data_IF_526052777409
#
_entry.id   IF_526052777409
#
_cell.length_a   1.000
_cell.length_b   1.000
_cell.length_c   1.000
_cell.angle_alpha   90.00
_cell.angle_beta   90.00
_cell.angle_gamma   90.00
#
_symmetry.space_group_name_H-M   'P 1'
#
loop_
_entity.id
_entity.type
_entity.pdbx_description
1 polymer ?
#
# COMPACT_ATOMS: atom_id res chain seq x y z
N UNK A 1 14.78 11.19 -14.94
CA UNK A 1 13.96 12.31 -14.76
C UNK A 1 14.59 13.63 -14.77
N UNK A 2 14.19 14.40 -14.53
CA UNK A 2 14.64 15.75 -14.54
C UNK A 2 15.05 15.82 -12.97
N UNK A 3 16.33 16.51 -13.30
CA UNK A 3 17.43 17.04 -11.82
C UNK A 3 17.11 18.00 -11.15
N UNK A 4 17.06 19.17 -12.35
CA UNK A 4 16.80 20.45 -12.15
C UNK A 4 15.57 20.89 -11.62
N UNK A 5 14.49 20.58 -11.27
CA UNK A 5 13.32 20.77 -10.34
C UNK A 5 13.53 21.68 -8.72
N UNK A 6 12.93 22.58 -9.05
CA UNK A 6 13.08 24.08 -7.76
C UNK A 6 11.83 24.04 -7.40
N UNK A 7 10.47 23.35 -7.28
CA UNK A 7 9.18 23.11 -6.83
C UNK A 7 9.13 21.87 -5.85
N UNK A 8 8.97 22.16 -4.83
CA UNK A 8 8.50 20.83 -4.04
C UNK A 8 7.35 19.51 -5.08
N UNK A 9 8.21 18.65 -4.72
CA UNK A 9 7.57 17.54 -5.78
C UNK A 9 7.10 16.12 -4.69
N UNK A 10 6.26 15.79 -4.61
CA UNK A 10 5.72 14.52 -3.90
C UNK A 10 5.12 13.84 -5.26
N UNK A 11 5.82 12.27 -5.13
CA UNK A 11 5.47 11.22 -6.25
C UNK A 11 4.64 9.89 -5.32
N UNK A 12 3.59 9.70 -5.23
CA UNK A 12 3.01 8.35 -5.19
C UNK A 12 2.72 7.78 -6.04
N UNK A 13 3.12 6.24 -5.64
CA UNK A 13 3.06 5.23 -6.51
C UNK A 13 2.72 4.27 -6.10
N UNK A 14 1.54 3.35 -6.65
CA UNK A 14 1.42 2.54 -5.86
C UNK A 14 1.89 0.77 -6.41
N UNK A 15 1.77 0.14 -6.07
CA UNK A 15 2.32 -1.33 -6.18
C UNK A 15 2.33 -1.61 -7.50
N UNK A 16 0.81 -1.25 -8.20
CA UNK A 16 1.01 -1.19 -9.40
C UNK A 16 1.36 -0.57 -10.50
N UNK A 17 1.60 0.46 -9.89
CA UNK A 17 1.82 1.86 -10.96
C UNK A 17 3.48 1.44 -10.93
N UNK A 18 4.45 0.92 -10.26
CA UNK A 18 5.81 0.62 -10.09
C UNK A 18 6.32 -0.46 -11.37
N UNK A 19 5.61 -1.51 -11.18
CA UNK A 19 6.21 -2.78 -12.20
C UNK A 19 4.42 -2.27 -13.36
N UNK A 20 4.17 -3.56 -14.10
CA UNK A 20 3.19 -4.34 -14.69
C UNK A 20 3.00 -2.86 -15.53
N UNK A 21 1.43 -2.89 -16.21
CA UNK A 21 1.45 -1.78 -17.38
C UNK A 21 1.83 -0.45 -17.60
N UNK A 22 1.90 0.41 -16.21
CA UNK A 22 2.21 1.68 -15.96
C UNK A 22 4.18 1.78 -15.81
N UNK A 23 4.23 1.22 -15.28
CA UNK A 23 5.99 0.80 -15.55
C UNK A 23 6.48 1.58 -14.78
N UNK A 24 6.38 2.68 -13.82
CA UNK A 24 7.08 3.93 -13.10
C UNK A 24 8.41 3.51 -12.34
N UNK A 25 8.85 2.08 -12.87
CA UNK A 25 10.66 1.63 -12.12
C UNK A 25 11.75 2.33 -13.14
N UNK A 26 11.53 2.00 -14.43
CA UNK A 26 13.06 2.99 -15.19
C UNK A 26 12.87 4.58 -14.94
N UNK A 27 11.34 4.96 -14.41
CA UNK A 27 11.54 5.95 -14.04
C UNK A 27 12.14 6.50 -12.31
N UNK A 28 12.33 5.91 -11.42
CA UNK A 28 12.54 5.87 -10.52
C UNK A 28 13.79 6.54 -10.16
N UNK A 29 13.90 7.19 -9.35
CA UNK A 29 14.47 8.54 -8.28
C UNK A 29 14.65 8.45 -7.70
N UNK A 30 16.25 8.51 -6.41
CA UNK A 30 16.57 8.46 -5.48
C UNK A 30 15.85 10.44 -5.10
N UNK A 31 15.27 10.41 -4.01
CA UNK A 31 14.68 11.51 -2.87
C UNK A 31 15.79 12.66 -3.24
N UNK A 32 15.00 13.84 -2.95
CA UNK A 32 16.20 15.44 -3.29
C UNK A 32 15.88 16.34 -2.05
N UNK A 33 16.64 17.54 -2.34
CA UNK A 33 15.97 18.37 -1.34
C UNK A 33 14.57 18.95 -1.80
N UNK A 34 14.10 18.68 -3.31
CA UNK A 34 12.66 18.91 -3.85
C UNK A 34 11.54 17.77 -4.24
N UNK A 35 12.19 17.20 -4.47
CA UNK A 35 11.67 15.61 -4.36
C UNK A 35 11.28 14.34 -3.14
N UNK A 36 10.61 13.95 -2.85
CA UNK A 36 9.99 12.78 -2.64
C UNK A 36 9.35 11.59 -3.04
N UNK A 37 9.57 10.30 -3.24
CA UNK A 37 8.59 9.30 -3.55
C UNK A 37 8.91 8.75 -2.52
N UNK A 38 6.53 8.15 -2.60
CA UNK A 38 6.45 6.94 -2.04
C UNK A 38 5.83 5.76 -2.77
N UNK A 39 6.54 4.93 -2.21
CA UNK A 39 6.01 3.43 -3.30
C UNK A 39 4.72 3.11 -2.09
N UNK A 40 3.96 2.71 -2.45
CA UNK A 40 2.46 2.04 -1.33
C UNK A 40 2.48 0.89 -1.39
N UNK A 41 3.07 0.09 -0.42
CA UNK A 41 2.65 -1.83 -0.22
C UNK A 41 1.73 -1.76 -0.19
N UNK A 42 1.28 -2.69 -0.81
CA UNK A 42 -0.07 -3.28 -1.26
C UNK A 42 -1.65 -2.79 -1.63
N UNK A 43 -1.00 -1.59 -2.52
CA UNK A 43 -2.30 -0.77 -3.02
C UNK A 43 -1.59 -0.53 -4.66
N UNK A 44 -2.97 -0.68 -5.26
CA UNK A 44 -3.61 -0.73 -6.75
C UNK A 44 -3.57 0.44 -7.47
N UNK A 45 -3.67 0.99 -8.37
CA UNK A 45 -3.84 1.89 -9.60
C UNK A 45 -5.78 2.48 -9.37
N UNK A 46 -5.98 1.34 -9.22
CA UNK A 46 -7.52 1.06 -9.17
C UNK A 46 -7.53 0.03 -8.26
N UNK A 47 -8.65 0.43 -6.97
CA UNK A 47 -8.76 -0.02 -5.73
C UNK A 47 -10.59 0.14 -5.31
N UNK A 48 -10.86 -0.54 -4.65
CA UNK A 48 -12.65 -0.73 -4.22
C UNK A 48 -12.83 0.39 -3.74
N UNK A 49 -12.05 1.43 -2.98
CA UNK A 49 -12.13 2.65 -2.80
C UNK A 49 -12.57 3.66 -3.79
N UNK A 50 -11.87 3.81 -4.66
CA UNK A 50 -11.74 4.31 -6.14
C UNK A 50 -13.01 4.14 -6.81
N UNK A 51 -13.59 2.78 -6.84
CA UNK A 51 -14.64 1.81 -7.76
C UNK A 51 -16.11 2.32 -7.12
N UNK A 52 -15.99 2.26 -5.99
CA UNK A 52 -17.52 2.00 -4.52
C UNK A 52 -18.31 1.32 -5.21
N UNK A 53 -19.40 1.70 -5.56
CA UNK A 53 -20.53 1.29 -6.14
C UNK A 53 -20.18 0.40 -7.37
N UNK A 54 -19.29 0.77 -8.15
CA UNK A 54 -19.26 0.06 -9.30
C UNK A 54 -18.54 -0.78 -9.57
N UNK A 55 -17.63 -1.05 -8.05
CA UNK A 55 -17.03 -2.48 -8.21
C UNK A 55 -17.47 -4.08 -8.57
N UNK A 56 -19.04 -3.65 -8.06
CA UNK A 56 -19.76 -4.94 -8.41
C UNK A 56 -20.02 -5.18 -10.31
N UNK A 57 -19.47 -4.34 -11.20
CA UNK A 57 -19.86 -4.14 -12.12
C UNK A 57 -18.08 -5.08 -12.93
N UNK A 58 -17.13 -5.13 -12.44
CA UNK A 58 -15.95 -5.88 -12.89
C UNK A 58 -16.02 -7.41 -12.58
N UNK A 59 -15.76 -8.39 -13.33
CA UNK A 59 -14.72 -9.68 -12.88
C UNK A 59 -13.69 -9.95 -13.18
N UNK A 60 -12.51 -9.06 -12.22
CA UNK A 60 -11.56 -9.18 -12.30
C UNK A 60 -10.98 -11.03 -12.15
N UNK A 61 -11.75 -12.31 -11.98
CA UNK A 61 -11.17 -13.56 -11.67
C UNK A 61 -10.45 -13.50 -9.99
N UNK A 62 -10.59 -12.32 -9.37
CA UNK A 62 -9.91 -11.97 -7.66
C UNK A 62 -10.89 -11.18 -7.42
N UNK A 63 -10.85 -10.96 -6.11
CA UNK A 63 -11.03 -9.71 -5.72
C UNK A 63 -10.53 -8.68 -5.74
N UNK A 64 -11.07 -7.48 -6.06
CA UNK A 64 -10.31 -6.16 -6.18
C UNK A 64 -9.43 -5.82 -5.11
N UNK A 65 -8.62 -5.31 -4.88
CA UNK A 65 -7.19 -4.56 -4.23
C UNK A 65 -8.50 -3.44 -3.06
N UNK A 66 -7.89 -3.84 -1.93
CA UNK A 66 -9.11 -3.38 -0.88
C UNK A 66 -7.98 -2.23 0.06
N UNK A 67 -6.90 -2.48 -0.48
CA UNK A 67 -5.87 -1.71 0.10
C UNK A 67 -5.89 -0.13 0.67
N UNK A 68 -5.22 0.08 1.58
CA UNK A 68 -5.25 1.64 2.30
C UNK A 68 -4.87 2.72 1.56
N UNK A 69 -5.05 2.72 0.34
CA UNK A 69 -4.37 3.60 -0.66
C UNK A 69 -4.72 5.30 -0.08
N UNK A 70 -5.95 5.47 0.73
CA UNK A 70 -6.63 6.68 0.34
C UNK A 70 -6.24 6.79 1.75
N UNK A 71 -6.06 6.23 2.75
CA UNK A 71 -5.52 6.74 3.80
C UNK A 71 -3.70 7.54 3.46
N UNK A 72 -3.28 7.18 2.45
CA UNK A 72 -1.54 7.38 2.41
C UNK A 72 -1.88 8.25 1.77
N UNK A 73 -3.00 8.68 0.71
CA UNK A 73 -2.76 9.73 -0.49
C UNK A 73 -2.87 11.06 0.63
N UNK A 74 -4.57 11.04 1.22
CA UNK A 74 -4.63 12.15 2.66
C UNK A 74 -3.07 12.36 3.11
N UNK A 75 -2.72 11.49 3.23
CA UNK A 75 -0.89 12.35 4.27
C UNK A 75 0.43 12.48 3.23
N UNK A 76 -0.36 12.23 2.35
CA UNK A 76 0.89 12.69 1.35
C UNK A 76 0.19 14.03 0.53
N UNK A 77 -1.04 13.93 0.62
CA UNK A 77 -1.83 15.76 0.19
C UNK A 77 -0.80 16.55 1.49
N UNK A 78 -1.59 16.40 2.22
CA UNK A 78 -1.33 16.99 3.96
C UNK A 78 0.03 17.45 3.78
N UNK A 79 1.05 16.50 3.82
CA UNK A 79 2.56 16.62 3.95
C UNK A 79 3.00 17.62 2.76
N UNK A 80 2.49 17.52 1.34
CA UNK A 80 2.71 18.18 0.24
C UNK A 80 2.48 19.42 0.40
N UNK A 81 1.38 20.19 1.00
CA UNK A 81 0.34 21.47 1.38
C UNK A 81 1.83 21.85 2.55
N UNK A 82 2.14 21.29 3.55
CA UNK A 82 3.29 21.53 4.43
C UNK A 82 4.75 22.20 3.80
N UNK A 83 4.72 21.36 2.91
CA UNK A 83 6.18 21.92 2.32
C UNK A 83 6.55 22.45 1.68
N UNK A 84 5.21 23.24 0.69
CA UNK A 84 4.92 24.03 0.15
C UNK A 84 4.92 25.12 0.93
N UNK A 85 4.40 25.24 1.92
CA UNK A 85 4.11 26.57 2.49
C UNK A 85 5.38 27.07 3.90
N UNK A 86 5.99 25.93 4.41
CA UNK A 86 6.86 26.38 5.15
C UNK A 86 8.25 25.66 5.31
N UNK A 87 8.02 24.57 4.09
CA UNK A 87 9.29 23.95 3.68
C UNK A 87 9.79 23.17 4.33
N UNK A 88 8.42 21.82 5.56
CA UNK A 88 9.17 20.76 5.93
C UNK A 88 8.99 19.94 4.93
N UNK A 89 9.26 19.25 4.53
CA UNK A 89 9.48 17.77 3.59
C UNK A 89 8.42 16.71 3.89
N UNK A 90 8.18 15.99 2.92
CA UNK A 90 7.62 14.97 3.83
C UNK A 90 8.62 13.88 4.69
N UNK A 91 7.96 12.73 5.31
CA UNK A 91 9.08 11.13 5.02
C UNK A 91 9.47 10.99 4.01
N UNK A 92 11.00 10.29 4.33
CA UNK A 92 11.33 9.65 3.21
C UNK A 92 10.69 7.82 3.96
N UNK A 93 10.49 7.41 2.60
CA UNK A 93 10.30 6.11 2.60
C UNK A 93 10.94 5.41 1.55
N UNK A 94 11.56 4.16 2.19
CA UNK A 94 12.27 2.96 1.25
C UNK A 94 11.53 2.60 -0.15
N UNK A 95 12.27 2.50 -0.86
CA UNK A 95 11.28 1.82 -2.12
C UNK A 95 11.08 0.77 -1.87
N UNK A 96 10.14 -0.23 -2.92
CA UNK A 96 9.72 -1.67 -2.77
C UNK A 96 11.20 -2.41 -3.41
N UNK A 97 11.43 -3.06 -2.34
CA UNK A 97 12.59 -4.12 -3.22
C UNK A 97 12.23 -5.18 -4.43
N UNK A 98 13.54 -4.78 -5.12
CA UNK A 98 12.86 -5.17 -6.36
C UNK A 98 14.55 -6.13 -6.54
N UNK A 99 14.13 -7.34 -7.81
CA UNK A 99 15.43 -7.97 -8.08
C UNK A 99 15.60 -7.96 -9.58
N UNK A 100 15.94 -8.14 -10.20
CA UNK A 100 16.69 -7.76 -11.76
C UNK A 100 17.22 -9.43 -12.27
N UNK A 101 16.67 -10.26 -13.13
CA UNK A 101 16.77 -11.36 -13.25
C UNK A 101 16.84 -11.79 -14.75
N UNK A 102 17.34 -12.15 -15.81
CA UNK A 102 17.08 -12.05 -17.10
C UNK A 102 16.69 -10.83 -17.81
N UNK A 103 16.84 -9.76 -17.46
CA UNK A 103 15.99 -8.35 -18.18
C UNK A 103 14.65 -8.15 -17.59
N UNK A 104 14.01 -9.02 -16.69
CA UNK A 104 12.84 -8.63 -15.91
C UNK A 104 13.13 -7.88 -14.63
N UNK A 105 12.53 -7.33 -14.28
CA UNK A 105 12.24 -6.81 -12.70
C UNK A 105 11.16 -6.84 -11.93
N UNK A 106 11.37 -7.69 -11.09
CA UNK A 106 10.31 -8.39 -9.99
C UNK A 106 10.32 -7.57 -8.89
N UNK A 107 9.15 -7.89 -7.89
CA UNK A 107 9.11 -7.30 -6.54
C UNK A 107 9.73 -9.01 -5.41
N UNK A 108 10.30 -8.37 -4.93
CA UNK A 108 11.08 -8.98 -3.63
C UNK A 108 10.17 -9.33 -2.54
N UNK A 109 9.14 -10.74 -2.03
CA UNK A 109 7.90 -10.85 -1.23
C UNK A 109 8.43 -11.60 -0.17
N UNK A 110 7.57 -11.11 1.02
CA UNK A 110 8.04 -12.21 2.04
C UNK A 110 7.16 -13.62 1.99
N UNK A 111 7.42 -14.43 3.06
CA UNK A 111 6.42 -15.59 3.38
C UNK A 111 5.21 -15.38 2.93
N UNK A 112 3.79 -14.41 3.23
CA UNK A 112 2.75 -13.86 2.85
C UNK A 112 2.29 -13.66 1.37
N UNK A 113 3.93 -13.41 0.65
CA UNK A 113 3.34 -12.92 -0.81
C UNK A 113 3.31 -11.27 -0.64
N UNK A 114 3.42 -10.16 0.26
CA UNK A 114 3.00 -9.29 0.26
C UNK A 114 4.68 -8.45 0.02
N UNK A 115 4.71 -7.85 -0.68
CA UNK A 115 6.15 -6.71 -1.32
C UNK A 115 6.82 -6.09 -0.20
N UNK A 116 8.35 -6.39 -0.30
CA UNK A 116 8.64 -6.17 0.67
C UNK A 116 9.44 -4.23 0.43
N UNK A 117 9.66 -3.63 1.49
CA UNK A 117 9.87 -2.06 1.60
C UNK A 117 8.41 -1.07 1.47
N UNK A 118 8.70 -0.07 0.65
CA UNK A 118 7.59 1.06 0.58
C UNK A 118 6.84 1.08 2.20
N UNK A 119 6.55 2.63 1.71
CA UNK A 119 5.30 2.80 3.18
C UNK A 119 4.40 1.40 3.23
N UNK A 120 4.72 1.39 4.24
CA UNK A 120 3.64 0.47 5.15
C UNK A 120 2.62 0.69 5.90
N UNK A 121 1.35 0.02 5.95
CA UNK A 121 0.29 0.25 6.95
C UNK A 121 -0.30 -1.26 7.34
N UNK A 122 -1.29 -0.69 8.63
CA UNK A 122 -1.36 -2.10 9.12
C UNK A 122 -2.47 -3.59 8.05
N UNK A 123 -3.23 -3.10 7.63
CA UNK A 123 -3.89 -4.01 6.64
C UNK A 123 -2.21 -4.96 5.71
N UNK A 124 -1.21 -4.39 5.88
CA UNK A 124 0.41 -4.69 5.29
C UNK A 124 1.04 -5.64 6.48
N UNK A 125 0.89 -4.68 7.36
CA UNK A 125 2.33 -5.53 8.81
C UNK A 125 1.45 -6.36 9.54
N UNK A 126 0.46 -6.09 9.72
CA UNK A 126 -0.93 -7.36 10.40
C UNK A 126 -1.89 -7.58 9.52
N UNK A 127 -1.59 -8.41 8.51
CA UNK A 127 -2.52 -8.69 7.54
C UNK A 127 -3.43 -9.66 7.70
N UNK A 128 -5.08 -9.88 7.62
CA UNK A 128 -5.44 -10.59 7.50
C UNK A 128 -5.67 -11.53 6.23
N UNK A 129 -5.77 -10.50 5.37
CA UNK A 129 -5.79 -11.10 4.07
C UNK A 129 -4.30 -10.13 2.93
N UNK A 130 -3.92 -10.53 1.85
CA UNK A 130 -2.41 -10.73 1.04
C UNK A 130 -3.29 -9.12 0.01
N UNK A 131 -3.45 -7.99 0.49
CA UNK A 131 -3.30 -6.97 -0.57
C UNK A 131 -2.58 -6.96 -1.62
N UNK A 132 -1.95 -6.40 -2.17
CA UNK A 132 -1.18 -6.24 -3.54
C UNK A 132 -1.50 -5.70 -4.54
N UNK A 133 -0.42 -5.19 -5.47
CA UNK A 133 -1.01 -4.54 -7.00
C UNK A 133 -0.95 -5.14 -8.21
N UNK A 134 -0.37 -6.96 -7.68
CA UNK A 134 -0.99 -7.88 -8.79
C UNK A 134 -2.37 -8.25 -9.06
N UNK A 135 -2.61 -8.01 -10.65
CA UNK A 135 -3.87 -8.18 -10.71
C UNK A 135 -4.41 -9.71 -10.95
N UNK A 136 -6.02 -9.66 -10.44
CA UNK A 136 -6.43 -10.73 -11.57
C UNK A 136 -6.03 -11.40 -12.37
N UNK A 137 -6.54 -12.66 -13.05
CA UNK A 137 -6.44 -13.29 -14.63
C UNK A 137 -7.23 -12.81 -15.64
N UNK A 138 -8.00 -11.59 -15.46
CA UNK A 138 -8.54 -11.22 -16.09
C UNK A 138 -8.11 -10.46 -16.72
N UNK A 139 -8.27 -9.84 -18.67
CA UNK A 139 -7.50 -9.01 -19.34
C UNK A 139 -8.38 -7.84 -19.35
N UNK A 140 -9.04 -7.88 -18.70
CA UNK A 140 -10.09 -6.53 -18.54
C UNK A 140 -8.69 -5.37 -18.38
N UNK A 141 -8.54 -4.16 -19.12
CA UNK A 141 -7.99 -2.73 -18.53
C UNK A 141 -8.00 -2.54 -17.32
N UNK A 142 -9.37 -2.46 -16.92
CA UNK A 142 -9.81 -2.23 -15.63
C UNK A 142 -9.07 -3.34 -14.12
N UNK A 143 -9.28 -4.17 -14.81
CA UNK A 143 -8.68 -5.37 -13.57
C UNK A 143 -7.37 -5.74 -13.72
N UNK A 144 -6.09 -5.53 -14.74
CA UNK A 144 -5.04 -5.12 -14.95
C UNK A 144 -4.92 -4.03 -14.16
N UNK A 145 -5.10 -2.97 -13.89
CA UNK A 145 -4.74 -1.54 -12.41
C UNK A 145 -5.51 -2.07 -11.48
N UNK A 146 -6.11 -2.91 -11.22
CA UNK A 146 -6.69 -2.84 -9.93
C UNK A 146 -6.46 -3.72 -8.87
N UNK A 147 -5.37 -4.64 -9.04
CA UNK A 147 -4.60 -5.58 -8.11
C UNK A 147 -5.04 -6.03 -7.65
N UNK A 148 -5.15 -7.17 -6.23
CA UNK A 148 -6.00 -8.25 -5.75
C UNK A 148 -5.84 -8.07 -4.21
N UNK A 149 -6.62 -8.74 -3.94
CA UNK A 149 -6.93 -8.98 -2.23
C UNK A 149 -7.19 -10.97 -2.38
N UNK A 150 -6.54 -11.20 -1.14
CA UNK A 150 -6.76 -12.81 -1.40
C UNK A 150 -6.17 -12.98 0.36
N UNK A 151 -7.44 -13.38 1.03
CA UNK A 151 -7.83 -13.68 2.22
C UNK A 151 -6.77 -15.34 2.47
N UNK A 152 -6.30 -14.56 3.64
CA UNK A 152 -5.03 -15.80 4.07
C UNK A 152 -6.02 -17.18 4.84
N UNK A 153 -5.22 -17.95 4.97
CA UNK A 153 -5.86 -19.25 5.41
C UNK A 153 -6.13 -19.34 7.08
N UNK A 154 -6.57 -19.47 7.65
CA UNK A 154 -7.31 -19.26 9.09
C UNK A 154 -5.82 -20.35 9.79
N UNK A 155 -5.47 -21.02 9.62
CA UNK A 155 -3.79 -22.20 10.25
C UNK A 155 -2.87 -20.97 10.18
N UNK A 156 -2.93 -20.06 8.64
CA UNK A 156 -1.72 -19.24 9.12
C UNK A 156 -1.77 -17.49 9.98
N UNK A 157 -3.70 -17.11 10.13
CA UNK A 157 -3.74 -16.30 10.55
C UNK A 157 -3.56 -16.93 12.36
N UNK A 158 -3.59 -18.33 12.58
CA UNK A 158 -3.58 -18.70 14.16
C UNK A 158 -1.97 -18.61 14.20
N UNK A 159 -1.23 -19.01 13.32
CA UNK A 159 0.09 -18.91 13.37
C UNK A 159 0.85 -17.72 13.62
N UNK A 160 -0.27 -16.74 13.06
CA UNK A 160 0.67 -14.82 12.91
C UNK A 160 0.05 -14.54 14.64
N UNK A 161 -1.04 -14.46 14.44
CA UNK A 161 -1.64 -13.86 16.17
C UNK A 161 -2.25 -14.79 17.24
N UNK A 162 -2.81 -16.07 17.43
CA UNK A 162 -2.86 -16.85 18.14
C UNK A 162 -4.16 -16.72 18.86
N UNK A 163 -4.62 -15.61 19.06
CA UNK A 163 -5.52 -14.68 19.23
C UNK A 163 -6.31 -13.47 19.04
N UNK A 164 -7.97 -13.50 18.88
CA UNK A 164 -8.08 -11.85 18.47
C UNK A 164 -7.43 -10.78 19.37
N UNK A 165 -7.14 -10.81 20.61
CA UNK A 165 -6.93 -9.92 21.33
C UNK A 165 -5.33 -9.56 20.83
N UNK A 166 -4.25 -10.50 20.53
CA UNK A 166 -3.42 -10.33 19.75
C UNK A 166 -3.33 -9.45 18.54
N UNK A 167 -4.07 -10.11 18.10
CA UNK A 167 -4.34 -9.05 16.37
C UNK A 167 -4.47 -7.79 16.70
N UNK A 168 -5.46 -7.57 17.14
CA UNK A 168 -6.32 -5.97 17.55
C UNK A 168 -4.70 -5.44 18.42
N UNK A 169 -4.47 -5.94 19.02
CA UNK A 169 -3.29 -4.95 19.99
C UNK A 169 -2.05 -4.75 18.95
N UNK A 170 -1.52 -5.84 17.87
CA UNK A 170 -0.67 -5.45 17.33
C UNK A 170 -1.23 -4.94 15.64
N UNK A 171 -2.32 -4.69 15.66
CA UNK A 171 -3.42 -3.81 14.38
C UNK A 171 -3.23 -2.23 15.08
N UNK A 172 -3.58 -2.27 16.28
CA UNK A 172 -3.37 -0.97 17.14
C UNK A 172 -1.96 -0.20 17.25
N UNK A 173 -0.84 -1.05 17.37
CA UNK A 173 0.43 -0.74 17.26
C UNK A 173 0.70 -0.24 15.96
N UNK A 174 0.44 -1.06 14.89
CA UNK A 174 0.66 -0.98 13.64
C UNK A 174 0.37 0.63 13.18
N UNK A 175 -0.72 0.89 13.64
CA UNK A 175 -2.15 1.99 13.13
C UNK A 175 -0.74 3.32 13.61
N UNK A 176 -0.56 2.97 15.22
CA UNK A 176 0.15 4.17 15.86
C UNK A 176 1.40 4.19 15.10
N UNK A 177 2.10 3.37 14.76
CA UNK A 177 3.65 3.27 14.15
C UNK A 177 3.28 4.28 12.78
N UNK A 178 2.24 3.77 11.94
CA UNK A 178 2.42 4.12 10.39
C UNK A 178 1.79 6.03 11.16
N UNK A 179 0.87 6.48 11.82
CA UNK A 179 0.61 7.45 12.22
C UNK A 179 1.81 8.26 12.59
N UNK A 180 2.72 7.97 13.59
CA UNK A 180 4.16 8.64 14.15
C UNK A 180 5.13 8.32 12.52
N UNK A 181 4.80 7.38 11.81
CA UNK A 181 5.79 7.77 10.83
C UNK A 181 5.76 8.54 9.84
N UNK A 182 4.05 9.46 9.77
CA UNK A 182 3.73 10.82 9.03
C UNK A 182 3.18 9.90 7.73
N UNK A 183 2.54 8.71 7.80
CA UNK A 183 2.18 8.07 6.41
C UNK A 183 0.51 7.67 6.32
N UNK A 184 0.16 8.06 8.04
CA UNK A 184 -0.99 8.21 7.99
C UNK A 184 -1.54 9.52 8.74
N UNK A 185 -2.59 10.16 8.59
CA UNK A 185 -2.99 10.98 9.99
C UNK A 185 -3.89 10.97 10.86
N UNK A 186 -3.92 11.55 11.79
CA UNK A 186 -3.94 11.43 13.16
C UNK A 186 -5.71 11.33 13.30
N UNK A 187 -6.46 11.44 12.42
CA UNK A 187 -7.77 12.08 11.97
C UNK A 187 -7.97 10.75 11.45
N UNK A 188 -7.33 10.08 10.78
CA UNK A 188 -7.94 9.00 9.94
C UNK A 188 -7.64 7.26 11.34
N UNK A 189 -7.07 7.37 12.20
CA UNK A 189 -6.57 6.39 12.50
C UNK A 189 -8.09 5.84 13.29
N UNK A 190 -9.29 6.18 14.09
CA UNK A 190 -10.36 5.68 13.90
C UNK A 190 -10.89 4.78 12.96
N UNK A 191 -10.94 5.42 11.39
CA UNK A 191 -11.29 4.89 10.16
C UNK A 191 -10.28 3.60 10.34
N UNK A 192 -9.01 3.86 10.09
CA UNK A 192 -7.84 2.51 9.92
C UNK A 192 -8.21 1.09 10.85
N UNK A 193 -8.42 1.84 12.25
CA UNK A 193 -8.77 0.54 13.12
C UNK A 193 -10.03 -0.20 12.65
N UNK A 194 -11.11 0.35 12.63
CA UNK A 194 -12.11 0.17 11.74
C UNK A 194 -12.29 -0.95 11.03
N UNK A 195 -11.10 -0.98 9.77
CA UNK A 195 -10.66 -2.25 8.89
C UNK A 195 -10.06 -3.18 9.36
N UNK A 196 -10.19 -3.26 10.68
CA UNK A 196 -9.79 -4.58 11.92
C UNK A 196 -10.47 -5.98 11.54
N UNK A 197 -9.90 -7.06 11.25
CA UNK A 197 -10.76 -7.74 10.53
C UNK A 197 -10.81 -9.66 12.03
N UNK A 198 -10.52 -8.75 13.23
CA UNK A 198 -10.21 -9.86 14.58
C UNK A 198 -11.44 -10.76 14.27
N UNK A 199 -12.97 -10.88 13.46
CA UNK A 199 -13.36 -12.09 13.90
C UNK A 199 -12.76 -12.80 12.89
N UNK A 200 -11.92 -13.15 11.54
CA UNK A 200 -11.09 -14.04 11.32
C UNK A 200 -10.55 -15.25 12.03
N UNK A 201 -9.54 -13.83 12.75
CA UNK A 201 -9.23 -14.94 13.79
C UNK A 201 -9.76 -16.34 14.98
N UNK A 202 -9.67 -17.49 14.49
CA UNK A 202 -10.15 -18.30 15.17
C UNK A 202 -10.58 -18.17 16.19
N UNK A 203 -11.86 -18.84 16.87
CA UNK A 203 -11.95 -18.76 18.76
C UNK A 203 -10.49 -19.67 19.45
N UNK A 204 -10.04 -19.54 19.73
CA UNK A 204 -8.88 -19.42 21.04
C UNK A 204 -9.74 -21.09 21.38
#
# INVERSE_FOLDING_TARGET
IRTDLRAPTLMLQSESDVLGVLNFYPARQPDSDTVRTWEMAGTAHVDEYLLGPITSAFDCGAEINDGPMNFILKAGLRALDTWVRDGTAPPKAEPFKTEEAEGEVRYVRDEDGIVEGGVRTPPVDVPTRVVSGEPGPSADVVCLLAGSTIPMSPGRLKTLYGTASDYRTEYEKATDDAIKAGFVLKEDRKALLDEAQPELIGKG
#
